data_IF_687880511399
#
_entry.id   IF_687880511399
#
_cell.length_a   1.000
_cell.length_b   1.000
_cell.length_c   1.000
_cell.angle_alpha   90.00
_cell.angle_beta   90.00
_cell.angle_gamma   90.00
#
_symmetry.space_group_name_H-M   'P 1'
#
loop_
_entity.id
_entity.type
_entity.pdbx_description
1 polymer ?
#
# COMPACT_ATOMS: atom_id res chain seq x y z
N UNK A 1 -9.01 12.90 -7.04
CA UNK A 1 -8.81 12.22 -6.37
C UNK A 1 -7.30 11.81 -6.75
N UNK A 2 -6.09 11.76 -5.65
CA UNK A 2 -4.71 11.77 -6.00
C UNK A 2 -4.22 9.63 -5.58
N UNK A 3 -3.54 9.60 -6.75
CA UNK A 3 -3.08 8.34 -5.94
C UNK A 3 -1.50 8.22 -6.02
N UNK A 4 -1.13 7.51 -5.01
CA UNK A 4 -0.52 7.14 -3.89
C UNK A 4 0.41 6.11 -4.17
N UNK A 5 1.50 5.59 -4.75
CA UNK A 5 2.06 4.73 -5.07
C UNK A 5 3.15 3.70 -4.12
N UNK A 6 2.72 2.97 -3.02
CA UNK A 6 4.32 2.85 -2.45
C UNK A 6 4.85 1.70 -2.35
N UNK A 7 5.85 1.52 -2.86
CA UNK A 7 6.39 -0.22 -2.86
C UNK A 7 6.90 -0.44 -1.53
N UNK A 8 6.86 -1.79 -1.69
CA UNK A 8 7.37 -2.33 -0.30
C UNK A 8 6.20 -1.89 1.25
N UNK A 9 5.51 -1.83 0.94
CA UNK A 9 4.46 -1.22 1.83
C UNK A 9 4.00 -1.94 3.06
N UNK A 10 3.93 -3.10 2.59
CA UNK A 10 3.71 -4.40 3.57
C UNK A 10 4.43 -4.89 4.82
N UNK A 11 5.66 -3.55 5.45
CA UNK A 11 5.92 -3.61 6.48
C UNK A 11 7.03 -2.11 6.59
N UNK A 12 7.55 -1.88 7.95
CA UNK A 12 8.14 -0.99 8.04
C UNK A 12 7.89 0.03 7.48
N UNK A 13 8.78 1.05 7.19
CA UNK A 13 8.56 2.75 7.07
C UNK A 13 7.39 2.57 5.74
N UNK A 14 7.44 1.74 4.77
CA UNK A 14 6.45 2.14 3.57
C UNK A 14 5.17 2.03 4.43
N UNK A 15 4.74 0.57 5.58
CA UNK A 15 3.23 0.96 5.51
C UNK A 15 3.00 1.89 6.86
N UNK A 16 3.79 2.09 8.05
CA UNK A 16 3.81 3.46 8.50
C UNK A 16 3.36 4.78 7.61
N UNK A 17 4.21 5.06 6.45
CA UNK A 17 3.83 6.42 5.74
C UNK A 17 2.27 5.87 5.21
N UNK A 18 2.72 4.44 4.59
CA UNK A 18 0.83 4.81 4.32
C UNK A 18 -0.37 4.68 5.02
N UNK A 19 -0.01 4.14 6.43
CA UNK A 19 -0.87 4.31 7.38
C UNK A 19 -1.23 6.01 8.03
N UNK A 20 0.36 6.94 7.84
CA UNK A 20 -0.21 8.20 8.13
C UNK A 20 -0.97 9.00 6.80
N UNK A 21 -0.75 8.50 5.79
CA UNK A 21 -1.37 9.49 5.15
C UNK A 21 -3.03 9.33 5.13
N UNK A 22 -3.20 7.46 5.23
CA UNK A 22 -4.52 7.06 5.15
C UNK A 22 -5.29 8.09 6.50
N UNK A 23 -4.45 8.84 7.39
CA UNK A 23 -4.95 8.77 8.30
C UNK A 23 -5.49 10.39 8.60
N UNK A 24 -4.42 10.83 7.76
CA UNK A 24 -4.06 12.41 7.54
C UNK A 24 -5.39 13.08 6.29
N UNK A 25 -5.40 12.08 5.54
CA UNK A 25 -6.29 12.73 4.56
C UNK A 25 -7.08 11.50 3.37
N UNK A 26 -8.41 11.79 3.25
CA UNK A 26 -9.30 10.58 2.81
C UNK A 26 -9.08 10.51 1.44
N UNK A 27 -8.71 11.87 0.75
CA UNK A 27 -8.64 12.02 -0.45
C UNK A 27 -7.51 11.63 -1.47
N UNK A 28 -6.66 11.21 -0.95
CA UNK A 28 -5.48 9.79 -1.50
C UNK A 28 -6.07 8.65 -1.50
N UNK A 29 -5.74 8.01 -2.65
CA UNK A 29 -5.59 6.22 -3.12
C UNK A 29 -4.50 5.53 -2.80
N UNK A 30 -4.21 5.13 -1.98
CA UNK A 30 -3.06 4.11 -1.82
C UNK A 30 -2.80 2.95 -2.55
N UNK A 31 -1.89 2.58 -3.39
CA UNK A 31 -1.69 1.45 -4.05
C UNK A 31 -0.56 1.02 -3.84
N UNK A 32 -0.96 0.10 -2.94
CA UNK A 32 0.66 -0.66 -1.79
C UNK A 32 1.04 -1.96 -3.25
N UNK A 33 2.45 -1.53 -3.82
CA UNK A 33 3.10 -2.27 -4.58
C UNK A 33 4.35 -3.05 -4.35
N UNK A 34 3.83 -4.63 -4.13
CA UNK A 34 4.74 -5.66 -3.38
C UNK A 34 4.95 -6.80 -3.60
N UNK A 35 6.35 -7.41 -3.48
CA UNK A 35 5.90 -8.64 -4.24
C UNK A 35 5.14 -10.09 -3.69
N UNK A 36 5.19 -9.98 -2.30
CA UNK A 36 4.30 -10.70 -2.06
C UNK A 36 2.44 -10.12 -1.33
N UNK A 37 1.86 -10.65 -2.44
CA UNK A 37 0.20 -9.98 -2.13
C UNK A 37 -0.31 -10.73 -0.84
N UNK A 38 -0.35 -11.91 -0.41
CA UNK A 38 -0.47 -12.50 0.72
C UNK A 38 -0.29 -11.59 2.14
N UNK A 39 0.93 -11.42 1.92
CA UNK A 39 1.43 -10.45 3.18
C UNK A 39 0.96 -9.27 3.32
N UNK A 40 0.80 -8.47 1.91
CA UNK A 40 0.56 -7.56 1.56
C UNK A 40 -1.17 -7.21 1.59
N UNK A 41 -2.04 -8.01 1.59
CA UNK A 41 -3.40 -8.28 1.66
C UNK A 41 -3.48 -8.10 3.60
N UNK A 42 -2.64 -8.71 3.85
CA UNK A 42 -3.10 -8.65 5.75
C UNK A 42 -2.59 -7.62 6.57
N UNK A 43 -1.60 -6.91 5.77
CA UNK A 43 -1.14 -5.47 6.08
C UNK A 43 -2.67 -4.33 5.24
N UNK A 44 -2.90 -4.54 4.24
CA UNK A 44 -3.98 -4.16 4.26
C UNK A 44 -5.33 -3.80 4.65
N UNK A 45 -5.20 -5.04 5.21
CA UNK A 45 -6.48 -5.07 6.63
C UNK A 45 -6.22 -4.54 7.78
N UNK A 46 -5.17 -4.82 8.17
CA UNK A 46 -4.65 -3.66 9.15
C UNK A 46 -4.69 -2.64 9.15
N UNK A 47 -4.44 -2.23 8.08
CA UNK A 47 -4.10 -0.54 7.65
C UNK A 47 -5.73 0.42 7.77
N UNK A 48 -6.37 -0.55 6.89
CA UNK A 48 -7.86 0.15 7.23
C UNK A 48 -8.37 -0.19 8.79
N UNK A 49 -8.02 -1.59 9.51
CA UNK A 49 -8.39 -1.16 10.74
C UNK A 49 -8.07 -0.06 11.52
N UNK A 50 -6.77 0.14 11.70
CA UNK A 50 -5.73 1.24 12.21
C UNK A 50 -6.53 2.60 11.88
N UNK A 51 -7.18 2.76 10.34
CA UNK A 51 -7.20 4.41 10.02
C UNK A 51 -8.85 4.59 9.67
N UNK A 52 -9.55 2.87 9.70
CA UNK A 52 -10.99 3.22 9.05
C UNK A 52 -11.10 3.82 7.92
N UNK A 53 -9.89 4.05 7.05
CA UNK A 53 -10.12 4.01 5.61
C UNK A 53 -9.84 3.40 4.50
N UNK A 54 -10.65 3.30 3.83
CA UNK A 54 -10.74 2.11 2.69
C UNK A 54 -9.90 2.07 1.64
N UNK A 55 -9.16 3.46 0.96
CA UNK A 55 -8.89 3.89 -0.03
C UNK A 55 -7.40 3.19 -0.36
N UNK A 56 -7.09 2.52 -0.19
CA UNK A 56 -6.17 1.26 -0.44
C UNK A 56 -6.54 0.13 -1.25
N UNK A 57 -5.18 -0.20 -2.01
CA UNK A 57 -5.21 -1.76 -2.40
C UNK A 57 -4.25 -1.93 -2.85
N UNK A 58 -3.57 -3.79 -3.15
CA UNK A 58 -2.57 -4.22 -3.46
C UNK A 58 -2.17 -4.76 -4.59
N UNK A 59 -1.05 -3.95 -5.36
CA UNK A 59 -0.79 -4.77 -6.49
C UNK A 59 0.55 -5.07 -6.55
N UNK A 60 0.74 -6.56 -7.62
CA UNK A 60 1.88 -7.13 -7.26
C UNK A 60 2.69 -6.35 -7.55
N UNK A 61 4.15 -6.37 -7.53
CA UNK A 61 5.11 -5.78 -8.02
C UNK A 61 6.42 -6.44 -7.18
N UNK A 62 7.61 -6.58 -8.61
CA UNK A 62 8.81 -7.30 -8.50
C UNK A 62 9.53 -6.45 -9.10
N UNK A 63 10.55 -5.50 -8.36
CA UNK A 63 11.47 -4.38 -8.85
C UNK A 63 12.44 -5.26 -9.50
N UNK A 64 12.69 -6.47 -9.49
CA UNK A 64 13.70 -7.49 -9.54
C UNK A 64 13.68 -7.78 -11.42
N UNK A 65 12.54 -8.00 -10.97
CA UNK A 65 12.18 -8.28 -12.87
C UNK A 65 11.19 -6.86 -13.63
N UNK A 66 12.22 -7.17 -14.83
CA UNK A 66 12.22 -5.46 -15.60
C UNK A 66 10.23 -6.10 -16.52
N UNK A 67 10.01 -7.11 -16.49
CA UNK A 67 8.54 -7.78 -17.21
C UNK A 67 7.55 -7.16 -16.40
N UNK A 68 7.73 -7.01 -14.66
CA UNK A 68 6.95 -6.30 -13.48
C UNK A 68 7.02 -5.02 -13.58
N UNK A 69 8.19 -4.46 -14.38
CA UNK A 69 8.01 -2.85 -14.51
C UNK A 69 7.35 -2.38 -16.03
N UNK A 70 6.06 -2.65 -16.50
CA UNK A 70 5.60 -1.97 -17.71
C UNK A 70 4.85 -0.97 -17.76
#
# INVERSE_FOLDING_TARGET
MKTIIITGANSGLGFECAKNILLENSDYFIIMACRNIEKSEKAKIELIGKTKNKNIQVMELNLSSFDSVR
#
